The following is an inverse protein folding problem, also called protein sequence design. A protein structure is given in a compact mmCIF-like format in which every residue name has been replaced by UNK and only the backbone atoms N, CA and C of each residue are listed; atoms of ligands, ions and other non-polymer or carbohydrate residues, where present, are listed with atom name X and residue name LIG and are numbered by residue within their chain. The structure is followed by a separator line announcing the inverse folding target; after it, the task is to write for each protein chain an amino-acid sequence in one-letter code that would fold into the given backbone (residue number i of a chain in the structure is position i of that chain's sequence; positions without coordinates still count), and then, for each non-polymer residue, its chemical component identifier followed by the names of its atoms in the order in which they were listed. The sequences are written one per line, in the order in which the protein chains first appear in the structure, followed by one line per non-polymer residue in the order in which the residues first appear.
data_IF_036004299952
#
_entry.id   IF_036004299952
#
_cell.length_a   1.000
_cell.length_b   1.000
_cell.length_c   1.000
_cell.angle_alpha   90.00
_cell.angle_beta   90.00
_cell.angle_gamma   90.00
#
_symmetry.space_group_name_H-M   'P 1'
#
loop_
_entity.id
_entity.type
_entity.pdbx_description
1 polymer ?
#
# COMPACT_ATOMS: atom_id res chain seq x y z
N UNK A 1 -36.54 36.09 28.77
CA UNK A 1 -35.77 35.50 30.03
C UNK A 1 -34.65 34.37 29.10
N UNK A 2 -32.99 34.67 29.19
CA UNK A 2 -32.19 35.26 29.88
C UNK A 2 -31.11 34.85 28.54
N UNK A 3 -30.17 36.46 29.15
CA UNK A 3 -28.43 35.44 28.52
C UNK A 3 -27.40 34.61 29.16
N UNK A 4 -27.33 34.54 28.36
CA UNK A 4 -26.09 33.85 29.16
C UNK A 4 -24.99 35.12 29.02
N UNK A 5 -24.02 34.68 30.00
CA UNK A 5 -22.81 35.19 29.73
C UNK A 5 -21.45 34.14 30.20
N UNK A 6 -20.61 34.41 29.20
CA UNK A 6 -19.28 33.63 29.51
C UNK A 6 -18.65 33.86 30.08
N UNK A 7 -17.24 33.51 31.08
CA UNK A 7 -16.05 33.23 30.86
C UNK A 7 -15.09 31.88 31.67
N UNK A 8 -13.78 31.58 30.73
CA UNK A 8 -12.79 30.92 31.21
C UNK A 8 -11.91 31.29 32.29
N UNK A 9 -10.72 30.81 32.69
CA UNK A 9 -10.23 29.14 32.88
C UNK A 9 -9.58 29.85 34.53
N UNK A 10 -9.37 28.79 35.76
CA UNK A 10 -8.03 28.43 36.56
C UNK A 10 -8.26 26.72 37.05
N UNK A 11 -6.92 26.27 36.22
CA UNK A 11 -5.61 25.85 37.05
C UNK A 11 -5.40 25.51 38.08
N UNK A 12 -5.07 23.62 37.73
CA UNK A 12 -4.70 22.94 38.93
C UNK A 12 -3.26 23.41 38.82
N UNK A 13 -2.84 23.63 40.34
CA UNK A 13 -1.85 23.48 41.35
C UNK A 13 -1.92 22.68 42.39
N UNK A 14 -1.40 21.60 42.44
CA UNK A 14 -0.44 21.35 43.36
C UNK A 14 -0.95 20.93 45.23
N UNK A 15 -0.88 19.78 46.07
CA UNK A 15 0.30 19.56 46.93
C UNK A 15 -0.75 19.76 48.19
N UNK A 16 -0.24 18.49 49.27
CA UNK A 16 0.08 18.67 50.69
C UNK A 16 -0.70 18.78 51.38
N UNK A 17 -1.58 17.86 52.08
CA UNK A 17 -1.20 17.65 53.61
C UNK A 17 -1.46 16.55 54.09
N UNK A 18 -0.68 15.56 55.02
CA UNK A 18 -1.04 14.91 56.05
C UNK A 18 -1.13 15.13 57.09
N UNK A 19 -2.20 14.34 58.29
CA UNK A 19 -2.04 13.82 59.53
C UNK A 19 -3.13 13.56 60.47
N UNK A 20 -3.34 12.22 60.30
CA UNK A 20 -3.46 11.87 61.64
C UNK A 20 -4.44 12.25 63.04
N UNK A 21 -5.33 11.81 63.46
CA UNK A 21 -5.59 10.98 64.68
C UNK A 21 -6.39 9.69 64.39
N UNK A 22 -5.53 8.63 65.04
CA UNK A 22 -5.45 7.87 66.86
C UNK A 22 -6.96 6.91 66.77
N UNK A 23 -6.89 5.99 67.39
CA UNK A 23 -6.17 5.03 68.35
C UNK A 23 -6.97 4.14 68.51
N UNK A 24 -6.88 2.83 68.67
CA UNK A 24 -7.08 1.51 69.73
C UNK A 24 -7.21 -0.01 69.33
N UNK A 25 -6.55 -0.81 69.50
CA UNK A 25 -6.21 -1.75 70.11
C UNK A 25 -7.44 -3.27 69.85
N UNK A 26 -6.63 -4.10 69.16
CA UNK A 26 -6.26 -5.20 69.57
C UNK A 26 -7.66 -6.61 69.81
N UNK A 27 -7.50 -7.31 69.02
CA UNK A 27 -7.89 -9.09 69.45
C UNK A 27 -6.87 -9.98 68.04
N UNK A 28 -5.93 -10.78 68.44
CA UNK A 28 -5.51 -11.38 67.46
C UNK A 28 -5.61 -12.54 67.76
N UNK A 29 -6.18 -13.55 67.36
CA UNK A 29 -6.43 -15.47 67.20
C UNK A 29 -5.61 -16.22 66.32
N UNK A 30 -4.73 -17.02 66.69
CA UNK A 30 -3.98 -17.50 66.34
C UNK A 30 -4.48 -19.19 65.69
N UNK A 31 -5.23 -19.15 64.78
CA UNK A 31 -5.38 -20.92 64.64
C UNK A 31 -6.36 -21.25 63.29
N UNK A 32 -5.31 -19.98 61.83
CA UNK A 32 -6.24 -20.37 60.53
C UNK A 32 -4.71 -20.05 59.53
N UNK A 33 -3.67 -20.76 59.38
CA UNK A 33 -2.43 -20.52 58.85
C UNK A 33 -2.51 -21.96 57.76
N UNK A 34 -3.25 -22.18 56.98
CA UNK A 34 -2.98 -23.47 55.62
C UNK A 34 -3.63 -22.73 54.55
N UNK A 35 -3.13 -21.32 53.99
CA UNK A 35 -3.80 -20.96 52.63
C UNK A 35 -2.46 -20.64 51.69
N UNK A 36 -1.92 -21.99 50.77
CA UNK A 36 -1.52 -21.68 49.68
C UNK A 36 -2.04 -21.72 48.85
N UNK A 37 -1.67 -20.45 48.26
CA UNK A 37 -2.52 -19.57 47.08
C UNK A 37 -2.01 -20.46 45.27
N UNK A 38 -1.44 -21.10 45.51
CA UNK A 38 -0.97 -21.80 44.09
C UNK A 38 -1.87 -23.43 43.75
N UNK A 39 -2.73 -24.37 44.90
CA UNK A 39 -3.51 -25.19 44.46
C UNK A 39 -4.71 -25.41 43.29
N UNK A 40 -5.17 -24.24 42.77
CA UNK A 40 -6.40 -23.83 42.27
C UNK A 40 -6.08 -23.60 41.04
N UNK A 41 -5.17 -23.40 40.08
CA UNK A 41 -4.74 -23.88 38.42
C UNK A 41 -5.52 -24.74 37.83
N UNK A 42 -6.67 -24.66 36.83
CA UNK A 42 -6.83 -26.16 36.23
C UNK A 42 -5.66 -26.08 35.47
N UNK A 43 -5.14 -27.12 35.35
CA UNK A 43 -4.05 -27.59 33.86
C UNK A 43 -5.05 -27.92 32.96
N UNK A 44 -4.35 -26.67 31.75
CA UNK A 44 -4.77 -26.98 30.71
C UNK A 44 -3.53 -27.94 29.92
N UNK A 45 -4.48 -28.90 29.14
CA UNK A 45 -3.55 -30.11 29.02
C UNK A 45 -2.49 -29.34 28.18
N UNK A 46 -1.07 -29.88 28.24
CA UNK A 46 0.08 -29.43 27.48
C UNK A 46 -0.04 -29.87 25.68
N UNK A 47 -0.39 -28.83 25.12
CA UNK A 47 -0.42 -29.65 23.85
C UNK A 47 1.32 -29.59 23.51
N UNK A 48 1.30 -30.99 23.68
CA UNK A 48 2.65 -31.45 23.57
C UNK A 48 2.91 -31.23 22.39
N UNK A 49 4.05 -30.20 22.23
CA UNK A 49 4.31 -29.14 21.08
C UNK A 49 5.48 -30.28 20.25
N UNK A 50 4.60 -30.92 18.96
CA UNK A 50 5.55 -31.47 17.95
C UNK A 50 6.60 -30.93 17.56
N UNK A 51 7.32 -30.75 17.52
CA UNK A 51 8.70 -30.26 17.09
C UNK A 51 8.58 -30.24 15.11
N UNK A 52 8.09 -29.61 14.61
CA UNK A 52 7.80 -29.63 13.09
C UNK A 52 9.19 -30.43 12.60
N UNK A 53 9.06 -31.01 11.36
CA UNK A 53 9.91 -31.76 10.71
C UNK A 53 10.95 -30.95 9.87
N UNK A 54 12.02 -31.35 10.02
CA UNK A 54 13.09 -30.03 9.29
C UNK A 54 13.05 -30.53 7.91
N UNK A 55 12.45 -29.74 7.06
CA UNK A 55 12.84 -29.77 5.38
C UNK A 55 14.25 -28.50 4.72
N UNK A 56 14.90 -29.11 3.98
CA UNK A 56 16.01 -28.13 2.81
C UNK A 56 15.09 -26.94 2.41
N UNK A 57 15.70 -26.00 2.35
CA UNK A 57 15.30 -24.86 1.48
C UNK A 57 15.76 -25.09 0.07
N UNK A 58 14.34 -25.14 -1.26
CA UNK A 58 14.78 -25.26 -2.38
C UNK A 58 15.62 -24.20 -2.83
N UNK A 59 16.53 -24.63 -3.86
CA UNK A 59 17.16 -23.72 -4.48
C UNK A 59 17.02 -23.02 -5.41
N UNK A 60 15.58 -22.62 -6.07
CA UNK A 60 14.94 -22.41 -6.23
C UNK A 60 14.61 -20.52 -6.04
N UNK A 61 15.05 -19.64 -7.02
CA UNK A 61 14.73 -18.03 -6.66
C UNK A 61 14.36 -17.88 -7.52
N UNK A 62 13.19 -16.70 -6.76
CA UNK A 62 11.51 -16.72 -7.36
C UNK A 62 11.81 -14.92 -7.29
N UNK A 63 10.95 -13.81 -7.97
CA UNK A 63 11.18 -12.62 -8.12
C UNK A 63 9.78 -12.34 -7.36
N UNK A 64 9.68 -10.72 -6.77
CA UNK A 64 8.55 -10.61 -6.28
C UNK A 64 7.93 -9.46 -6.76
N UNK A 65 6.45 -9.18 -7.04
CA UNK A 65 6.37 -7.48 -7.31
C UNK A 65 5.15 -7.42 -6.51
N UNK A 66 5.24 -6.66 -5.10
CA UNK A 66 4.29 -5.62 -4.50
C UNK A 66 3.46 -4.72 -5.09
N UNK A 67 2.58 -5.43 -6.07
CA UNK A 67 1.61 -4.52 -6.65
C UNK A 67 0.49 -3.85 -5.95
N UNK A 68 0.43 -2.36 -5.87
CA UNK A 68 -0.54 -1.82 -3.99
C UNK A 68 -2.19 -1.75 -4.95
N UNK A 69 -2.54 -2.60 -6.02
CA UNK A 69 -3.58 -2.86 -5.99
C UNK A 69 -4.40 -4.28 -5.42
N UNK A 70 -6.01 -4.86 -5.43
CA UNK A 70 -6.25 -5.85 -5.13
C UNK A 70 -5.97 -6.73 -6.84
N UNK A 71 -5.41 -7.78 -6.77
CA UNK A 71 -5.59 -8.90 -7.89
C UNK A 71 -6.50 -9.74 -7.94
N UNK A 72 -6.71 -10.20 -9.17
CA UNK A 72 -8.12 -11.80 -9.27
C UNK A 72 -6.98 -12.48 -9.39
N UNK A 73 -6.06 -12.29 -10.61
CA UNK A 73 -4.84 -13.29 -11.05
C UNK A 73 -4.04 -12.67 -11.17
N UNK A 74 -2.43 -13.21 -10.89
CA UNK A 74 -1.43 -12.67 -11.24
C UNK A 74 -0.90 -12.41 -12.26
N UNK A 75 -1.39 -13.05 -13.86
CA UNK A 75 -1.60 -12.31 -15.00
C UNK A 75 -1.99 -10.95 -15.25
N UNK A 76 -2.75 -10.76 -14.47
CA UNK A 76 -3.49 -9.17 -14.96
C UNK A 76 -2.76 -7.82 -14.06
N UNK A 77 -1.31 -8.18 -13.54
CA UNK A 77 -0.07 -7.52 -13.77
C UNK A 77 0.15 -7.33 -15.16
N UNK A 78 0.17 -7.81 -15.63
CA UNK A 78 0.64 -7.39 -17.58
C UNK A 78 -0.03 -6.57 -18.38
N UNK A 79 -1.32 -6.09 -17.55
CA UNK A 79 -2.22 -5.14 -18.31
C UNK A 79 -1.53 -3.57 -18.14
N UNK A 80 -0.62 -3.84 -16.76
CA UNK A 80 -0.17 -2.72 -16.13
C UNK A 80 1.31 -2.05 -16.55
N UNK A 81 2.11 -3.43 -16.77
CA UNK A 81 3.28 -3.49 -16.56
C UNK A 81 3.97 -4.40 -17.48
N UNK A 82 4.89 -3.60 -18.36
CA UNK A 82 4.90 -5.05 -19.90
C UNK A 82 6.20 -6.30 -19.28
N UNK A 83 5.55 -7.29 -19.82
CA UNK A 83 6.78 -8.63 -19.44
C UNK A 83 8.38 -8.68 -19.69
N UNK A 84 8.40 -7.81 -20.99
CA UNK A 84 10.56 -6.80 -21.29
C UNK A 84 10.69 -5.88 -20.04
N UNK A 85 9.74 -5.59 -19.32
CA UNK A 85 9.90 -4.62 -18.60
C UNK A 85 10.46 -5.13 -16.87
N UNK A 86 9.28 -6.39 -16.91
CA UNK A 86 9.68 -6.95 -15.50
C UNK A 86 11.01 -7.60 -15.83
N UNK A 87 11.19 -8.52 -16.90
CA UNK A 87 12.92 -8.92 -17.34
C UNK A 87 13.26 -8.32 -17.13
N UNK A 88 13.78 -7.21 -17.72
CA UNK A 88 14.81 -6.11 -17.85
C UNK A 88 15.14 -5.95 -16.38
N UNK A 89 13.94 -5.38 -15.26
CA UNK A 89 14.13 -4.85 -13.59
C UNK A 89 14.47 -5.90 -13.35
N UNK A 90 14.35 -7.35 -13.14
CA UNK A 90 15.04 -8.56 -12.43
C UNK A 90 16.49 -9.09 -13.15
N UNK A 91 16.81 -8.79 -14.33
CA UNK A 91 18.18 -8.88 -15.03
C UNK A 91 18.93 -8.10 -14.38
N UNK A 92 18.87 -6.48 -14.58
CA UNK A 92 20.32 -5.72 -14.33
C UNK A 92 20.72 -6.27 -12.80
N UNK A 93 21.64 -5.69 -13.02
CA UNK A 93 22.40 -5.73 -11.88
C UNK A 93 22.22 -4.97 -10.54
N UNK A 94 22.97 -5.74 -9.33
CA UNK A 94 22.18 -5.44 -8.10
C UNK A 94 22.79 -3.68 -8.07
N UNK A 95 22.18 -2.43 -7.93
CA UNK A 95 22.83 -1.17 -7.92
C UNK A 95 24.44 -1.12 -6.99
N UNK A 96 25.27 -0.55 -7.48
CA UNK A 96 26.53 -0.49 -7.02
C UNK A 96 25.97 0.70 -5.87
N UNK A 97 27.24 1.25 -4.99
CA UNK A 97 26.99 1.99 -4.42
C UNK A 97 27.50 3.17 -5.11
N UNK A 98 26.44 4.13 -5.11
CA UNK A 98 26.43 5.50 -6.38
C UNK A 98 25.39 5.03 -7.13
N UNK A 99 24.98 3.68 -7.91
CA UNK A 99 23.96 3.63 -9.33
C UNK A 99 22.57 3.66 -9.10
N UNK A 100 22.28 3.87 -10.41
CA UNK A 100 20.86 4.10 -9.91
C UNK A 100 19.95 2.64 -10.32
N UNK A 101 18.48 2.54 -8.77
CA UNK A 101 18.12 1.38 -8.92
C UNK A 101 17.74 0.89 -9.65
N UNK A 102 16.99 -0.52 -10.09
CA UNK A 102 16.65 -0.77 -10.96
C UNK A 102 15.37 -0.24 -10.89
N UNK A 103 14.15 0.13 -12.04
CA UNK A 103 13.04 0.61 -11.75
C UNK A 103 12.05 0.30 -12.80
N UNK A 104 10.98 -0.45 -11.69
CA UNK A 104 10.16 -0.56 -12.76
C UNK A 104 8.61 -0.03 -13.56
N UNK A 105 8.22 0.64 -14.50
CA UNK A 105 7.51 1.18 -14.24
C UNK A 105 6.26 0.87 -14.61
N UNK A 106 5.24 1.09 -14.04
CA UNK A 106 3.66 0.73 -14.08
C UNK A 106 2.70 2.09 -14.40
N UNK A 107 1.99 1.59 -15.77
CA UNK A 107 0.76 2.21 -16.31
C UNK A 107 0.01 1.67 -15.88
N UNK A 108 -1.29 2.48 -14.90
CA UNK A 108 -2.59 2.22 -14.54
C UNK A 108 -4.10 2.14 -15.97
N UNK A 109 -3.48 3.17 -16.38
CA UNK A 109 -4.29 3.34 -18.11
C UNK A 109 -3.79 2.18 -18.87
N UNK A 110 -2.95 1.32 -18.78
CA UNK A 110 -1.99 0.94 -20.36
C UNK A 110 -1.41 1.91 -20.64
N UNK A 111 -1.18 1.16 -22.01
CA UNK A 111 0.00 1.78 -23.05
C UNK A 111 -0.97 2.86 -23.68
N UNK A 112 -0.24 3.54 -24.51
CA UNK A 112 -0.71 5.12 -25.02
C UNK A 112 -1.29 5.94 -24.26
N UNK A 113 -1.50 5.98 -23.09
CA UNK A 113 -2.31 7.10 -21.41
C UNK A 113 -1.02 8.09 -21.49
N UNK A 114 -2.25 8.86 -21.60
CA UNK A 114 -0.68 10.39 -21.70
C UNK A 114 -0.11 10.77 -20.11
N UNK A 115 -0.78 9.92 -19.40
CA UNK A 115 -0.49 10.16 -17.71
C UNK A 115 0.70 9.32 -17.58
N UNK A 116 1.63 9.91 -16.13
CA UNK A 116 2.92 9.31 -16.44
C UNK A 116 3.34 7.81 -15.86
N UNK A 117 3.74 7.10 -15.45
CA UNK A 117 4.04 6.03 -15.21
C UNK A 117 4.41 6.32 -13.31
N UNK A 118 3.83 5.13 -12.44
CA UNK A 118 4.34 5.09 -11.01
C UNK A 118 5.15 4.15 -11.41
N UNK A 119 6.11 4.36 -10.01
CA UNK A 119 7.89 3.87 -10.44
C UNK A 119 7.90 3.27 -8.56
N UNK A 120 8.17 1.54 -9.33
CA UNK A 120 8.19 0.31 -8.49
C UNK A 120 10.01 0.47 -8.53
N UNK A 121 10.70 0.31 -6.59
CA UNK A 121 12.35 0.23 -7.16
C UNK A 121 12.07 -1.68 -6.63
N UNK A 122 13.18 -1.84 -7.18
CA UNK A 122 13.79 -3.32 -7.06
C UNK A 122 14.57 -3.00 -5.62
N UNK A 123 14.28 -4.02 -5.02
CA UNK A 123 14.78 -4.14 -3.24
C UNK A 123 15.06 -5.32 -2.81
N UNK A 124 16.04 -5.20 -1.83
CA UNK A 124 16.73 -6.83 -1.61
C UNK A 124 15.67 -7.16 -0.73
N UNK A 125 15.22 -8.53 -0.39
CA UNK A 125 14.20 -9.76 0.11
C UNK A 125 14.83 -10.63 0.81
N UNK A 126 14.56 -10.91 2.27
CA UNK A 126 14.80 -12.57 2.79
C UNK A 126 13.29 -13.01 2.67
N UNK A 127 12.71 -13.24 2.10
CA UNK A 127 11.23 -14.14 1.95
C UNK A 127 11.38 -15.03 1.35
N UNK A 128 10.23 -16.42 1.74
CA UNK A 128 10.53 -17.52 0.86
C UNK A 128 8.61 -17.81 0.30
N UNK A 129 8.84 -18.76 -0.73
CA UNK A 129 7.30 -18.62 -1.30
C UNK A 129 7.01 -20.27 -0.52
N UNK A 130 5.76 -20.58 0.10
CA UNK A 130 5.21 -21.30 0.41
C UNK A 130 4.34 -21.78 -0.40
N UNK A 131 4.01 -22.76 -0.67
CA UNK A 131 2.84 -23.35 -1.16
C UNK A 131 2.05 -24.52 -0.17
N UNK A 132 0.74 -23.79 -0.25
CA UNK A 132 -0.30 -24.21 1.29
C UNK A 132 -1.60 -24.80 0.34
N UNK A 133 -1.46 -26.55 0.50
CA UNK A 133 -2.52 -26.95 -0.32
C UNK A 133 -3.62 -27.65 0.74
N UNK A 134 -4.56 -26.90 0.85
CA UNK A 134 -5.67 -27.69 1.34
C UNK A 134 -6.55 -28.41 0.68
N UNK A 135 -6.53 -29.48 1.40
CA UNK A 135 -7.84 -30.43 0.73
C UNK A 135 -9.33 -30.20 1.59
N UNK A 136 -9.76 -29.81 0.70
CA UNK A 136 -11.52 -29.94 0.68
C UNK A 136 -12.33 -31.12 0.94
N UNK A 137 -12.81 -31.36 1.62
CA UNK A 137 -13.90 -32.12 1.87
C UNK A 137 -15.05 -31.61 0.80
N UNK A 138 -15.59 -32.61 -0.03
CA UNK A 138 -16.93 -32.07 -0.80
C UNK A 138 -18.21 -33.00 0.06
N UNK A 139 -18.76 -31.49 0.23
CA UNK A 139 -20.47 -31.74 1.34
C UNK A 139 -20.53 -30.70 2.35
N UNK A 140 -19.60 -29.78 2.52
CA UNK A 140 -20.00 -28.56 3.78
C UNK A 140 -20.10 -27.32 3.01
N UNK A 141 -20.98 -26.56 2.85
CA UNK A 141 -21.51 -25.40 2.04
C UNK A 141 -21.05 -24.34 2.57
N UNK A 142 -20.45 -23.50 2.39
CA UNK A 142 -19.78 -22.36 2.63
C UNK A 142 -20.40 -21.46 3.80
N UNK A 143 -20.15 -21.83 4.71
CA UNK A 143 -20.37 -21.40 6.17
C UNK A 143 -19.25 -20.42 7.10
N UNK A 144 -18.90 -19.28 7.09
CA UNK A 144 -18.51 -18.92 8.10
C UNK A 144 -16.82 -18.68 7.61
N UNK A 145 -15.78 -17.99 7.13
CA UNK A 145 -14.39 -17.40 7.34
C UNK A 145 -14.04 -17.05 9.02
N UNK A 146 -13.69 -18.58 9.66
CA UNK A 146 -13.04 -18.77 10.85
C UNK A 146 -13.17 -19.60 11.93
N UNK A 147 -14.26 -20.74 11.68
CA UNK A 147 -14.52 -21.88 12.17
C UNK A 147 -14.18 -23.36 11.51
N UNK A 148 -13.39 -23.72 10.82
CA UNK A 148 -12.96 -24.89 10.06
C UNK A 148 -11.69 -25.39 10.86
N UNK A 149 -12.22 -25.67 12.16
CA UNK A 149 -11.47 -27.07 12.86
C UNK A 149 -11.15 -27.94 11.79
N UNK A 150 -9.89 -28.62 11.49
CA UNK A 150 -9.40 -29.62 11.21
C UNK A 150 -9.52 -29.67 9.38
N UNK A 151 -9.29 -29.03 8.78
CA UNK A 151 -8.42 -28.52 7.44
C UNK A 151 -7.39 -29.86 7.30
N UNK A 152 -6.89 -30.98 6.55
CA UNK A 152 -5.46 -31.04 5.99
C UNK A 152 -5.03 -30.13 5.41
N UNK A 153 -3.37 -29.42 5.74
CA UNK A 153 -3.16 -28.71 5.41
C UNK A 153 -1.84 -29.19 5.19
N UNK A 154 -1.12 -29.46 3.79
CA UNK A 154 0.07 -29.52 3.71
C UNK A 154 1.07 -28.37 3.24
N UNK A 155 1.69 -27.89 4.11
CA UNK A 155 2.68 -26.61 3.50
C UNK A 155 4.36 -27.18 3.02
N UNK A 156 4.86 -26.62 1.74
CA UNK A 156 5.76 -26.96 1.25
C UNK A 156 6.23 -25.57 1.21
N UNK A 157 8.02 -25.43 1.69
CA UNK A 157 8.99 -24.10 1.23
C UNK A 157 9.21 -24.67 -0.56
N UNK A 158 8.65 -23.64 -1.57
CA UNK A 158 8.99 -23.81 -3.09
C UNK A 158 10.56 -22.99 -3.25
N UNK A 159 10.68 -22.18 -2.68
CA UNK A 159 11.77 -21.18 -2.90
C UNK A 159 11.79 -20.06 -2.03
N UNK A 160 12.79 -19.32 -2.19
CA UNK A 160 13.40 -18.12 -1.75
C UNK A 160 13.14 -17.09 -2.27
N UNK A 161 12.86 -16.13 -2.08
CA UNK A 161 12.70 -14.24 -2.93
C UNK A 161 13.72 -13.47 -2.44
N UNK A 162 14.85 -13.38 -3.04
CA UNK A 162 15.94 -12.37 -2.55
C UNK A 162 15.35 -10.80 -3.32
N UNK A 163 14.95 -10.96 -4.27
CA UNK A 163 14.74 -9.67 -4.54
C UNK A 163 13.28 -9.34 -4.94
N UNK A 164 12.42 -8.06 -4.39
CA UNK A 164 11.44 -7.55 -5.00
C UNK A 164 11.16 -6.40 -5.11
N UNK A 165 9.67 -6.31 -5.77
CA UNK A 165 9.74 -4.95 -6.39
C UNK A 165 8.64 -4.12 -5.93
N UNK A 166 8.44 -2.90 -5.31
CA UNK A 166 7.72 -2.60 -4.53
C UNK A 166 7.31 -0.56 -5.11
N UNK A 167 6.02 0.18 -5.19
CA UNK A 167 5.83 0.79 -5.47
C UNK A 167 5.69 1.35 -4.40
N UNK A 168 6.41 2.13 -4.04
CA UNK A 168 6.24 3.17 -2.76
C UNK A 168 6.20 4.90 -2.94
N UNK A 169 6.49 4.98 -4.33
CA UNK A 169 6.85 6.02 -4.63
C UNK A 169 4.86 6.53 -5.02
N UNK A 170 4.57 7.84 -4.88
CA UNK A 170 3.08 8.22 -5.28
C UNK A 170 3.31 8.60 -6.86
N UNK A 171 2.18 8.29 -7.11
CA UNK A 171 1.67 8.85 -8.83
C UNK A 171 2.10 10.59 -8.78
N UNK A 172 2.15 10.79 -9.95
CA UNK A 172 2.53 11.79 -9.64
C UNK A 172 1.64 12.50 -11.07
N UNK A 173 1.51 14.16 -10.70
CA UNK A 173 0.32 15.05 -11.31
C UNK A 173 0.09 14.59 -12.41
N UNK A 174 -0.96 14.04 -13.14
CA UNK A 174 -1.35 14.17 -14.56
C UNK A 174 -1.89 15.03 -14.90
N UNK A 175 -1.69 15.29 -15.79
CA UNK A 175 -2.53 16.32 -17.04
C UNK A 175 -3.13 15.42 -17.95
N UNK A 176 -3.98 15.89 -18.61
CA UNK A 176 -5.22 14.88 -19.12
C UNK A 176 -5.47 16.51 -20.75
N UNK A 177 -4.95 16.02 -22.16
CA UNK A 177 -5.27 17.17 -22.80
C UNK A 177 -6.66 17.14 -22.98
N UNK A 178 -7.36 18.36 -24.08
CA UNK A 178 -8.41 18.27 -24.01
C UNK A 178 -9.01 17.15 -25.17
N UNK A 179 -10.05 16.23 -25.18
CA UNK A 179 -10.20 15.78 -25.86
C UNK A 179 -10.13 16.00 -27.57
N UNK A 180 -10.90 17.06 -27.80
CA UNK A 180 -11.20 17.91 -29.19
C UNK A 180 -10.09 18.68 -29.21
N UNK A 181 -9.29 18.81 -28.96
CA UNK A 181 -8.10 19.94 -28.62
C UNK A 181 -6.93 19.88 -29.52
N UNK A 182 -6.16 20.94 -29.88
CA UNK A 182 -5.32 20.40 -31.11
C UNK A 182 -4.01 19.79 -30.67
N UNK A 183 -3.78 19.59 -29.05
CA UNK A 183 -2.66 18.43 -28.70
C UNK A 183 -3.40 17.15 -28.36
N UNK A 184 -4.15 17.05 -28.32
CA UNK A 184 -4.61 15.37 -27.92
C UNK A 184 -4.79 15.32 -29.36
N UNK A 185 -4.90 15.87 -30.71
CA UNK A 185 -4.78 15.42 -32.26
C UNK A 185 -3.57 15.31 -31.97
N UNK A 186 -2.69 15.80 -32.07
CA UNK A 186 -1.07 15.48 -32.25
C UNK A 186 -0.33 14.96 -31.53
N UNK A 187 -0.75 14.48 -30.30
CA UNK A 187 -0.45 13.30 -29.36
C UNK A 187 -1.28 11.84 -30.07
N UNK A 188 -2.41 11.52 -30.75
CA UNK A 188 -2.76 10.42 -31.75
C UNK A 188 -2.20 10.72 -32.66
N UNK A 189 -1.95 11.61 -33.67
CA UNK A 189 -1.21 11.82 -34.47
C UNK A 189 0.15 10.97 -34.38
N UNK A 190 0.56 11.39 -33.77
CA UNK A 190 2.07 10.78 -33.23
C UNK A 190 1.91 9.26 -32.62
N UNK A 191 1.02 8.91 -32.39
CA UNK A 191 0.80 7.44 -31.55
C UNK A 191 0.33 6.71 -32.60
N UNK A 192 -0.26 7.24 -33.20
CA UNK A 192 -0.64 6.36 -34.86
C UNK A 192 0.11 6.19 -35.82
N UNK A 193 1.22 6.99 -35.82
CA UNK A 193 2.36 7.15 -36.83
C UNK A 193 1.49 7.83 -38.13
N UNK A 194 0.53 9.13 -38.13
CA UNK A 194 0.08 9.41 -39.14
C UNK A 194 0.83 10.56 -39.54
N UNK A 195 1.72 10.24 -40.74
CA UNK A 195 2.39 10.85 -41.59
C UNK A 195 1.70 12.67 -42.26
N UNK A 196 0.80 12.75 -42.47
CA UNK A 196 -0.11 13.58 -43.16
C UNK A 196 -0.72 14.44 -41.95
N UNK A 197 -0.96 14.26 -41.52
CA UNK A 197 -1.51 14.53 -40.03
C UNK A 197 -0.33 15.91 -39.02
N UNK A 198 0.97 14.72 -38.83
CA UNK A 198 2.34 15.25 -38.38
C UNK A 198 2.36 17.18 -39.58
N UNK A 199 2.85 16.27 -40.94
CA UNK A 199 3.14 17.28 -41.72
C UNK A 199 2.26 18.83 -41.94
N UNK A 200 0.95 18.55 -41.43
CA UNK A 200 0.07 19.42 -41.86
C UNK A 200 -0.28 20.18 -40.29
N UNK A 201 0.08 20.09 -39.01
CA UNK A 201 -0.07 20.14 -38.19
C UNK A 201 0.29 21.63 -38.31
N UNK A 202 -0.57 22.75 -37.50
CA UNK A 202 -0.04 24.20 -37.36
C UNK A 202 -0.31 24.37 -36.03
N UNK A 203 0.62 25.20 -35.37
CA UNK A 203 0.07 25.77 -33.83
C UNK A 203 -1.44 26.67 -34.24
N UNK A 204 -2.42 27.04 -33.61
CA UNK A 204 -2.66 27.89 -33.32
C UNK A 204 -3.09 29.16 -33.40
N UNK A 205 -3.79 30.34 -34.09
CA UNK A 205 -3.37 31.53 -33.56
C UNK A 205 -3.78 31.70 -32.31
N UNK A 206 -2.57 32.63 -31.89
CA UNK A 206 -2.50 33.24 -29.94
C UNK A 206 -4.30 34.14 -30.24
N UNK A 207 -4.63 33.25 -28.60
CA UNK A 207 -5.95 33.82 -28.03
C UNK A 207 -5.53 34.32 -26.54
N UNK A 208 -6.08 35.67 -26.58
CA UNK A 208 -6.07 35.51 -25.26
C UNK A 208 -7.11 35.11 -24.38
N UNK A 209 -8.00 34.66 -24.97
CA UNK A 209 -8.91 33.71 -23.93
C UNK A 209 -8.28 32.84 -23.48
N UNK A 210 -8.38 32.55 -21.89
CA UNK A 210 -7.60 31.30 -21.31
C UNK A 210 -8.52 30.72 -20.64
N UNK A 211 -9.93 31.14 -20.64
CA UNK A 211 -10.87 30.05 -19.27
C UNK A 211 -11.67 30.10 -20.20
N UNK A 212 -12.39 28.59 -20.18
CA UNK A 212 -13.37 28.07 -20.95
C UNK A 212 -14.56 27.84 -19.77
N UNK A 213 -15.75 28.19 -20.14
CA UNK A 213 -16.91 27.35 -18.57
C UNK A 213 -17.04 26.44 -18.29
N UNK A 214 -16.96 25.46 -17.59
CA UNK A 214 -17.05 24.10 -18.09
C UNK A 214 -18.22 23.68 -16.85
N UNK A 215 -19.19 22.46 -16.68
CA UNK A 215 -19.75 21.93 -16.01
C UNK A 215 -18.78 20.81 -15.78
N UNK A 216 -18.34 20.91 -14.46
CA UNK A 216 -17.61 19.88 -14.24
C UNK A 216 -18.37 18.40 -13.05
N UNK A 217 -18.62 17.40 -13.34
CA UNK A 217 -19.86 16.37 -12.61
C UNK A 217 -19.02 16.04 -11.41
N UNK A 218 -17.53 16.16 -11.36
CA UNK A 218 -17.17 15.63 -10.01
C UNK A 218 -17.10 16.86 -9.01
N UNK A 219 -16.44 17.64 -9.31
CA UNK A 219 -16.28 18.95 -8.41
C UNK A 219 -17.38 20.22 -8.94
N UNK A 220 -18.61 20.08 -8.30
CA UNK A 220 -19.56 21.61 -9.20
C UNK A 220 -19.19 22.44 -8.47
N UNK A 221 -17.87 23.11 -8.02
CA UNK A 221 -16.88 24.69 -7.20
C UNK A 221 -16.25 24.59 -8.70
N UNK A 222 -15.77 23.42 -9.16
CA UNK A 222 -14.60 24.15 -10.79
C UNK A 222 -15.66 24.59 -11.71
N UNK A 223 -16.01 25.99 -12.27
CA UNK A 223 -16.38 26.20 -13.06
C UNK A 223 -16.48 26.52 -13.97
N UNK A 224 -14.95 26.74 -14.15
CA UNK A 224 -13.66 26.95 -15.63
C UNK A 224 -12.92 26.35 -15.40
N UNK A 225 -12.42 26.12 -17.11
CA UNK A 225 -11.03 24.92 -17.19
C UNK A 225 -9.98 26.08 -18.19
N UNK A 226 -9.26 25.83 -18.34
CA UNK A 226 -7.99 26.32 -18.44
C UNK A 226 -8.43 25.91 -19.99
N UNK A 227 -8.37 26.98 -20.84
CA UNK A 227 -7.78 26.79 -22.50
C UNK A 227 -6.73 26.50 -23.31
N UNK A 228 -5.66 27.34 -21.88
CA UNK A 228 -4.07 27.03 -22.42
C UNK A 228 -4.02 25.16 -22.58
N UNK A 229 -3.52 25.13 -23.33
CA UNK A 229 -3.93 23.33 -23.74
C UNK A 229 -1.87 22.51 -23.36
N UNK A 230 -1.42 23.67 -22.84
CA UNK A 230 0.19 23.34 -21.96
C UNK A 230 0.23 22.09 -22.16
N UNK A 231 1.64 21.43 -22.53
CA UNK A 231 2.23 20.84 -21.96
C UNK A 231 2.51 20.42 -20.86
N UNK A 232 2.55 19.32 -19.80
CA UNK A 232 3.32 19.66 -18.68
C UNK A 232 5.05 19.14 -19.03
N UNK A 233 5.30 19.57 -17.80
CA UNK A 233 6.58 18.91 -17.28
C UNK A 233 6.67 17.47 -17.37
N UNK A 234 7.70 17.02 -17.75
CA UNK A 234 7.59 15.03 -17.53
C UNK A 234 7.50 14.64 -16.24
N UNK A 235 8.25 15.08 -15.02
CA UNK A 235 8.46 15.16 -13.78
C UNK A 235 7.60 16.45 -13.02
N UNK A 236 6.55 16.15 -12.53
CA UNK A 236 5.96 17.28 -11.50
C UNK A 236 6.27 17.01 -10.33
N UNK A 237 6.65 15.83 -9.54
CA UNK A 237 6.98 16.06 -8.04
C UNK A 237 8.26 14.82 -8.12
N UNK A 238 9.35 15.79 -7.90
CA UNK A 238 10.83 14.96 -7.35
C UNK A 238 10.82 14.68 -5.93
N UNK A 239 9.91 14.76 -5.25
CA UNK A 239 10.19 14.09 -3.65
C UNK A 239 9.98 12.43 -3.73
N UNK A 240 11.18 12.26 -3.31
CA UNK A 240 10.64 10.61 -2.85
C UNK A 240 10.56 10.78 -1.04
N UNK A 241 9.63 9.60 -1.24
CA UNK A 241 9.47 9.51 0.30
C UNK A 241 10.71 8.74 0.79
N UNK A 242 11.19 9.07 2.10
CA UNK A 242 12.29 8.27 2.54
C UNK A 242 12.07 6.86 2.94
N UNK A 243 12.86 5.68 2.87
CA UNK A 243 12.61 4.41 2.87
C UNK A 243 12.72 3.73 4.00
N UNK A 244 12.77 4.69 5.22
CA UNK A 244 13.31 4.57 6.63
C UNK A 244 11.86 3.95 7.81
N UNK A 245 10.65 3.59 7.11
CA UNK A 245 9.81 2.97 7.63
C UNK A 245 10.04 1.33 7.21
N UNK A 246 9.88 0.79 8.06
CA UNK A 246 10.15 -0.38 8.37
C UNK A 246 9.05 -1.09 9.19
#
# INVERSE_FOLDING_TARGET
MSSQPLLDPASESDLDSQLNSDSGASRYDPRDSDYDPSSSRPRVPDASSSTAPYRHLPKHIYGSIEYPGPLTQASSILKVVNQDDIDECFNLPAPSAGGSRPILEMRYRGEGSVGGPVRGHRVPSQKLLLRVVRRRRKGKERETVGTDEGGVFTAEVVGSVPQTVRFRSMADYHWRPDPSGPTARLIQSLKDLDYNAILDYKFPALDEEYTEPIENPVDPKIGFRSKLDLQPLPLFSTRNLPFVYK
#
